data_IF_973828847376
#
_entry.id   IF_973828847376
#
_cell.length_a   1.000
_cell.length_b   1.000
_cell.length_c   1.000
_cell.angle_alpha   90.00
_cell.angle_beta   90.00
_cell.angle_gamma   90.00
#
_symmetry.space_group_name_H-M   'P 1'
#
loop_
_entity.id
_entity.type
_entity.pdbx_description
1 polymer ?
#
# COMPACT_ATOMS: atom_id res chain seq x y z
N UNK A 1 12.45 -30.51 12.89
CA UNK A 1 11.04 -31.01 12.71
C UNK A 1 10.39 -29.20 13.51
N UNK A 2 10.00 -28.19 12.54
CA UNK A 2 9.12 -27.15 13.35
C UNK A 2 7.53 -27.32 12.76
N UNK A 3 6.99 -28.13 13.45
CA UNK A 3 5.55 -27.94 13.46
C UNK A 3 4.81 -27.21 13.46
N UNK A 4 4.72 -26.63 12.15
CA UNK A 4 3.53 -25.43 11.80
C UNK A 4 2.03 -25.85 11.78
N UNK A 5 2.24 -25.86 12.66
CA UNK A 5 0.21 -26.40 13.14
C UNK A 5 -0.35 -24.64 13.92
N UNK A 6 -0.48 -24.16 12.99
CA UNK A 6 -1.55 -22.94 12.97
C UNK A 6 -2.20 -22.16 12.06
N UNK A 7 -3.63 -22.93 11.85
CA UNK A 7 -4.19 -21.81 10.29
C UNK A 7 -4.23 -20.92 10.54
N UNK A 8 -4.26 -19.95 9.35
CA UNK A 8 -4.04 -18.91 9.26
C UNK A 8 -2.80 -18.09 9.43
N UNK A 9 -1.55 -18.66 9.48
CA UNK A 9 -0.30 -18.05 9.46
C UNK A 9 0.70 -18.41 8.69
N UNK A 10 0.44 -19.40 7.55
CA UNK A 10 0.90 -20.31 6.87
C UNK A 10 1.01 -19.76 5.64
N UNK A 11 0.69 -18.35 5.67
CA UNK A 11 0.72 -17.49 4.55
C UNK A 11 2.09 -16.19 4.98
N UNK A 12 3.14 -17.23 6.04
CA UNK A 12 3.93 -16.53 6.23
C UNK A 12 4.87 -16.92 4.95
N UNK A 13 4.80 -15.77 4.03
CA UNK A 13 6.11 -15.96 3.17
C UNK A 13 6.91 -16.47 3.75
N UNK A 14 7.38 -17.50 3.60
CA UNK A 14 8.41 -18.28 4.28
C UNK A 14 9.78 -17.89 3.63
N UNK A 15 10.07 -16.42 3.15
CA UNK A 15 10.96 -15.88 2.59
C UNK A 15 11.61 -15.05 3.76
N UNK A 16 12.50 -15.17 4.31
CA UNK A 16 13.83 -14.77 4.17
C UNK A 16 14.47 -15.16 3.32
N UNK A 17 15.14 -13.66 2.60
CA UNK A 17 15.91 -14.05 1.46
C UNK A 17 16.93 -15.18 1.51
N UNK A 18 16.72 -15.86 2.45
CA UNK A 18 18.04 -16.86 2.85
C UNK A 18 17.62 -18.44 2.26
N UNK A 19 16.27 -18.30 2.13
CA UNK A 19 15.30 -19.74 1.70
C UNK A 19 14.84 -19.43 0.56
N UNK A 20 14.96 -20.92 0.08
CA UNK A 20 14.65 -20.76 -1.72
C UNK A 20 12.92 -20.91 -1.48
N UNK A 21 12.85 -19.98 -2.14
CA UNK A 21 11.30 -19.59 -2.83
C UNK A 21 11.05 -20.65 -3.54
N UNK A 22 9.97 -21.29 -2.89
CA UNK A 22 8.92 -22.48 -3.86
C UNK A 22 7.57 -21.46 -4.55
N UNK A 23 7.83 -21.37 -5.73
CA UNK A 23 6.68 -20.59 -6.35
C UNK A 23 6.02 -21.94 -6.95
N UNK A 24 4.96 -21.26 -6.72
CA UNK A 24 3.68 -22.66 -7.29
C UNK A 24 2.28 -21.48 -6.76
N UNK A 25 1.06 -21.93 -7.79
CA UNK A 25 0.05 -20.69 -8.23
C UNK A 25 -1.02 -20.77 -6.45
N UNK A 26 -1.06 -21.83 -5.40
CA UNK A 26 -0.98 -21.61 -4.11
C UNK A 26 -0.31 -20.98 -3.52
N UNK A 27 0.32 -20.75 -3.31
CA UNK A 27 1.28 -19.65 -3.05
C UNK A 27 1.06 -18.35 -3.42
N UNK A 28 1.36 -18.05 -4.68
CA UNK A 28 0.80 -16.73 -5.29
C UNK A 28 -0.83 -16.83 -4.84
N UNK A 29 -1.75 -17.22 -4.68
CA UNK A 29 -3.01 -17.22 -4.28
C UNK A 29 -3.32 -16.76 -2.60
N UNK A 30 -2.44 -17.72 -2.03
CA UNK A 30 -2.19 -16.95 -0.80
C UNK A 30 -1.43 -15.52 -0.68
N UNK A 31 -0.46 -15.53 -1.16
CA UNK A 31 0.23 -13.94 -1.27
C UNK A 31 -0.73 -12.77 -1.13
N UNK A 32 -1.57 -12.80 -2.70
CA UNK A 32 -2.62 -12.57 -2.94
C UNK A 32 -3.50 -12.02 -2.21
N UNK A 33 -4.15 -12.60 -0.93
CA UNK A 33 -5.37 -12.90 -0.28
C UNK A 33 -4.51 -12.43 0.61
N UNK A 34 -3.45 -12.20 1.52
CA UNK A 34 -2.61 -11.29 2.06
C UNK A 34 -2.99 -10.11 2.03
N UNK A 35 -2.43 -9.54 0.79
CA UNK A 35 -2.27 -8.00 0.33
C UNK A 35 -3.42 -7.36 0.66
N UNK A 36 -4.95 -8.19 -0.32
CA UNK A 36 -5.67 -8.15 0.15
C UNK A 36 -6.19 -7.64 1.14
N UNK A 37 -6.13 -8.85 2.45
CA UNK A 37 -6.23 -8.17 3.59
C UNK A 37 -5.78 -6.98 4.50
N UNK A 38 -4.12 -6.62 4.08
CA UNK A 38 -3.78 -5.40 4.51
C UNK A 38 -4.20 -4.57 3.45
N UNK A 39 -4.83 -3.99 2.69
CA UNK A 39 -5.10 -2.81 1.60
C UNK A 39 -6.99 -2.88 1.79
N UNK A 40 -7.29 -3.51 2.29
CA UNK A 40 -8.97 -3.41 2.80
C UNK A 40 -8.75 -3.28 4.06
N UNK A 41 -7.91 -3.13 5.22
CA UNK A 41 -7.70 -2.52 6.19
C UNK A 41 -7.60 -1.65 6.16
N UNK A 42 -6.61 -1.01 5.17
CA UNK A 42 -6.64 0.75 4.93
C UNK A 42 -7.95 1.13 4.66
N UNK A 43 -8.12 0.91 3.61
CA UNK A 43 -9.29 1.55 2.63
C UNK A 43 -10.38 1.47 3.91
N UNK A 44 -10.83 0.57 4.99
CA UNK A 44 -11.61 0.65 5.77
C UNK A 44 -11.40 1.88 6.34
N UNK A 45 -9.72 1.91 6.80
CA UNK A 45 -9.65 3.11 8.04
C UNK A 45 -9.94 4.43 7.46
N UNK A 46 -9.58 4.50 5.63
CA UNK A 46 -9.63 5.77 4.91
C UNK A 46 -10.85 5.71 5.41
N UNK A 47 -12.15 4.88 4.75
CA UNK A 47 -13.04 5.38 5.43
C UNK A 47 -13.90 5.83 6.50
N UNK A 48 -13.13 5.24 7.50
CA UNK A 48 -13.81 5.95 8.86
C UNK A 48 -13.35 6.93 9.25
N UNK A 49 -11.86 7.35 8.56
CA UNK A 49 -11.58 8.53 8.78
C UNK A 49 -12.36 9.93 8.10
N UNK A 50 -12.87 9.60 6.87
CA UNK A 50 -13.72 10.78 5.80
C UNK A 50 -14.84 10.79 6.71
N UNK A 51 -15.38 9.98 7.64
CA UNK A 51 -16.86 9.62 8.12
C UNK A 51 -17.12 10.15 9.64
N UNK A 52 -15.53 10.53 9.98
CA UNK A 52 -14.94 10.35 11.80
C UNK A 52 -16.05 11.30 12.20
N UNK A 53 -16.65 11.21 13.34
CA UNK A 53 -17.62 12.69 13.70
C UNK A 53 -16.98 13.20 14.90
N UNK A 54 -16.21 12.71 15.01
CA UNK A 54 -15.27 13.61 16.37
C UNK A 54 -13.74 13.63 16.04
N UNK A 55 -12.93 14.83 16.19
CA UNK A 55 -11.52 14.86 15.42
C UNK A 55 -10.62 14.37 16.50
N UNK A 56 -10.99 14.83 18.45
CA UNK A 56 -10.13 14.93 19.37
C UNK A 56 -10.18 13.27 19.68
N UNK A 57 -9.30 12.74 20.20
CA UNK A 57 -8.96 11.52 20.75
C UNK A 57 -9.20 10.92 22.03
N UNK A 58 -9.67 10.50 22.26
CA UNK A 58 -10.34 9.90 24.03
C UNK A 58 -8.92 9.36 24.97
N UNK A 59 -9.30 9.21 25.66
CA UNK A 59 -8.35 8.34 27.02
C UNK A 59 -8.56 8.01 27.13
N UNK A 60 -9.58 6.69 26.42
CA UNK A 60 -9.36 5.52 26.01
C UNK A 60 -8.65 4.85 24.50
N UNK A 61 -8.78 5.61 23.83
CA UNK A 61 -8.36 5.51 22.68
C UNK A 61 -6.73 5.71 22.56
N UNK A 62 -5.95 6.48 23.34
CA UNK A 62 -4.82 7.16 23.66
C UNK A 62 -3.88 5.50 24.22
N UNK A 63 -4.94 4.66 25.24
CA UNK A 63 -4.58 3.23 25.79
C UNK A 63 -4.32 2.57 24.78
N UNK A 64 -5.70 2.90 23.99
CA UNK A 64 -5.18 1.32 22.45
C UNK A 64 -4.67 1.94 21.53
N UNK A 65 -4.23 3.03 21.46
CA UNK A 65 -2.85 3.70 20.57
C UNK A 65 -1.44 3.15 21.20
N UNK A 66 -1.45 3.28 22.39
CA UNK A 66 -0.57 3.11 23.21
C UNK A 66 -0.26 1.58 22.94
N UNK A 67 -0.95 0.89 23.13
CA UNK A 67 -1.51 -0.90 22.71
C UNK A 67 -1.14 -1.33 21.53
N UNK A 68 -0.73 -0.51 20.31
CA UNK A 68 -0.35 -0.37 18.53
C UNK A 68 1.08 -0.22 19.00
N UNK A 69 1.64 -0.01 19.74
CA UNK A 69 3.17 0.01 19.54
C UNK A 69 3.82 -1.28 19.62
N UNK A 70 3.37 -1.72 20.66
CA UNK A 70 3.97 -2.71 20.99
C UNK A 70 3.71 -3.85 19.37
N UNK A 71 3.07 -3.53 18.49
CA UNK A 71 2.90 -4.69 16.82
C UNK A 71 4.71 -3.91 16.25
N UNK A 72 4.56 -2.64 16.45
CA UNK A 72 6.00 -1.90 15.86
C UNK A 72 6.91 -2.59 16.28
N UNK A 73 7.23 -2.57 17.40
CA UNK A 73 8.51 -2.70 18.08
C UNK A 73 8.62 -4.10 17.96
N UNK A 74 7.85 -4.97 17.99
CA UNK A 74 7.96 -6.24 16.97
C UNK A 74 8.43 -6.13 15.71
N UNK A 75 8.23 -5.81 14.69
CA UNK A 75 8.04 -5.44 13.33
C UNK A 75 9.84 -4.77 13.82
N UNK A 76 10.25 -3.59 14.08
CA UNK A 76 11.32 -3.48 14.07
C UNK A 76 12.63 -4.18 14.71
N UNK A 77 12.18 -5.05 15.74
CA UNK A 77 13.07 -6.35 16.33
C UNK A 77 13.25 -7.35 15.21
N UNK A 78 12.13 -8.03 14.70
CA UNK A 78 12.35 -8.73 13.21
C UNK A 78 13.35 -8.31 12.11
N UNK A 79 12.81 -6.48 11.69
CA UNK A 79 13.55 -6.12 10.72
C UNK A 79 15.17 -6.00 11.22
N UNK A 80 15.71 -5.59 12.73
CA UNK A 80 17.25 -5.58 13.35
C UNK A 80 17.46 -7.27 13.37
N UNK A 81 16.88 -8.21 13.20
CA UNK A 81 16.96 -9.99 12.97
C UNK A 81 17.48 -10.31 12.12
N UNK A 82 18.58 -9.64 11.45
CA UNK A 82 19.23 -10.04 9.92
C UNK A 82 17.65 -9.87 8.76
N UNK A 83 16.67 -9.14 8.72
CA UNK A 83 15.67 -8.54 8.01
C UNK A 83 14.77 -9.58 7.71
N UNK A 84 14.57 -10.76 9.03
CA UNK A 84 13.13 -11.10 9.02
C UNK A 84 11.94 -10.58 8.45
N UNK A 85 12.22 -10.83 7.15
CA UNK A 85 10.65 -10.10 6.51
C UNK A 85 9.22 -11.09 7.04
N UNK A 86 9.52 -12.38 7.44
CA UNK A 86 8.46 -13.30 7.42
C UNK A 86 8.04 -12.55 8.99
N UNK A 87 8.52 -12.60 10.05
CA UNK A 87 8.02 -11.99 11.13
C UNK A 87 7.91 -10.61 11.27
N UNK A 88 8.65 -9.94 10.20
CA UNK A 88 7.73 -8.40 9.98
C UNK A 88 6.74 -8.08 9.58
N UNK A 89 6.36 -9.06 8.59
CA UNK A 89 4.79 -9.32 7.85
C UNK A 89 3.82 -10.06 8.68
N UNK A 90 4.40 -11.17 9.44
CA UNK A 90 3.18 -11.40 10.84
C UNK A 90 3.07 -10.15 11.74
N UNK A 91 3.82 -9.08 12.23
CA UNK A 91 3.37 -8.40 12.75
C UNK A 91 2.69 -7.09 12.14
N UNK A 92 2.62 -7.31 11.14
CA UNK A 92 2.09 -6.18 10.58
C UNK A 92 0.45 -6.46 9.93
N UNK A 93 -0.05 -8.35 9.74
CA UNK A 93 -0.89 -8.85 10.01
C UNK A 93 -1.52 -8.47 11.08
N UNK A 94 -0.49 -8.61 12.65
CA UNK A 94 -1.50 -8.67 13.76
C UNK A 94 -1.62 -7.30 14.41
N UNK A 95 -0.95 -6.12 13.74
CA UNK A 95 -1.99 -4.43 14.00
C UNK A 95 -2.93 -4.59 12.70
N UNK A 96 -2.88 -5.25 11.82
CA UNK A 96 -3.94 -5.23 11.45
C UNK A 96 -5.33 -5.55 11.67
N UNK A 97 -4.84 -7.22 12.55
CA UNK A 97 -6.02 -7.48 13.55
C UNK A 97 -6.60 -6.49 14.53
N UNK A 98 -5.53 -5.88 15.48
CA UNK A 98 -5.73 -5.30 16.34
C UNK A 98 -6.49 -4.03 15.91
N UNK A 99 -6.17 -3.28 14.40
CA UNK A 99 -6.96 -2.43 13.96
C UNK A 99 -8.37 -2.92 13.72
N UNK A 100 -8.94 -3.62 13.17
CA UNK A 100 -9.98 -4.35 12.84
C UNK A 100 -10.74 -4.43 14.27
N UNK A 101 -10.20 -4.90 15.36
CA UNK A 101 -10.40 -4.78 16.65
C UNK A 101 -11.20 -3.83 17.81
N UNK A 102 -10.24 -3.12 17.65
CA UNK A 102 -10.34 -1.04 18.09
C UNK A 102 -11.04 -0.02 17.67
N UNK A 103 -11.32 -0.48 16.27
CA UNK A 103 -11.69 0.51 15.05
C UNK A 103 -13.10 0.09 15.12
N UNK A 104 -13.80 1.53 15.48
CA UNK A 104 -15.37 1.58 14.85
C UNK A 104 -16.05 2.76 14.43
N UNK A 105 -17.15 2.97 13.99
CA UNK A 105 -17.74 4.17 13.48
C UNK A 105 -17.59 5.44 14.14
N UNK A 106 -17.40 4.87 15.42
CA UNK A 106 -17.57 6.04 16.62
C UNK A 106 -15.70 6.17 16.97
N UNK A 107 -15.36 5.84 16.46
CA UNK A 107 -13.68 6.22 16.78
C UNK A 107 -13.40 7.70 16.00
N UNK A 108 -12.29 8.69 16.92
CA UNK A 108 -11.56 9.73 16.66
C UNK A 108 -11.46 9.82 15.68
N UNK A 109 -11.26 10.99 14.85
CA UNK A 109 -10.43 11.22 13.14
C UNK A 109 -8.91 11.19 13.35
N UNK A 110 -8.42 11.45 15.13
CA UNK A 110 -6.48 11.62 15.28
C UNK A 110 -6.70 10.03 15.87
N UNK A 111 -7.29 9.40 16.22
CA UNK A 111 -6.77 7.88 16.72
C UNK A 111 -6.85 7.07 15.48
N UNK A 112 -7.85 7.25 14.21
CA UNK A 112 -7.54 6.43 13.31
C UNK A 112 -6.46 6.75 12.40
N UNK A 113 -6.06 7.96 12.19
CA UNK A 113 -5.27 8.64 11.62
C UNK A 113 -3.41 8.34 11.84
N UNK A 114 -3.73 8.00 13.25
CA UNK A 114 -2.39 7.49 13.88
C UNK A 114 -2.50 6.30 13.79
N UNK A 115 -3.43 5.56 13.39
CA UNK A 115 -3.10 3.69 13.26
C UNK A 115 -2.36 3.85 11.55
N UNK A 116 -3.40 4.97 11.13
CA UNK A 116 -3.29 5.03 9.28
C UNK A 116 -1.73 4.80 9.65
N UNK A 117 -1.07 5.72 9.69
CA UNK A 117 0.12 6.69 9.11
C UNK A 117 1.00 5.19 9.76
N UNK A 118 0.77 4.66 10.91
CA UNK A 118 1.42 3.33 11.58
C UNK A 118 1.60 2.31 10.36
N UNK A 119 0.88 1.73 9.95
CA UNK A 119 0.29 0.80 8.77
C UNK A 119 0.91 1.07 7.86
N UNK A 120 0.64 2.34 7.36
CA UNK A 120 1.82 2.85 5.85
C UNK A 120 3.00 3.09 6.33
N UNK A 121 3.75 3.56 7.57
CA UNK A 121 5.35 3.16 7.75
C UNK A 121 5.60 1.72 7.61
N UNK A 122 4.86 1.07 8.26
CA UNK A 122 5.31 -0.77 8.06
C UNK A 122 4.78 -1.34 7.11
N UNK A 123 4.24 -0.97 6.09
CA UNK A 123 4.42 -1.03 5.10
C UNK A 123 5.11 -0.73 3.76
N UNK A 124 5.36 0.44 3.88
CA UNK A 124 6.86 1.47 3.06
C UNK A 124 7.45 0.54 3.34
N UNK A 125 8.52 0.30 4.51
CA UNK A 125 9.53 -0.10 4.65
C UNK A 125 9.71 -1.79 3.53
N UNK A 126 8.45 -2.23 3.88
CA UNK A 126 8.63 -4.00 2.87
C UNK A 126 7.98 -3.51 1.51
N UNK A 127 7.97 -2.04 0.82
CA UNK A 127 7.38 -1.92 -0.40
C UNK A 127 6.44 -2.53 -0.55
N UNK A 128 5.73 -2.80 0.03
CA UNK A 128 3.86 -3.24 -0.32
C UNK A 128 3.28 -1.75 -0.21
N UNK A 129 3.09 -1.93 -1.31
CA UNK A 129 1.80 -0.69 -1.86
C UNK A 129 0.49 -1.15 -1.07
N UNK A 130 -0.34 -0.07 -0.63
CA UNK A 130 -1.51 -0.40 0.50
C UNK A 130 -2.42 0.99 -0.18
N UNK A 131 -1.82 2.01 -1.06
CA UNK A 131 -2.43 2.87 -1.74
C UNK A 131 -2.60 2.79 -2.98
N UNK A 132 -3.96 2.53 -3.15
CA UNK A 132 -4.52 2.21 -4.90
C UNK A 132 -4.82 3.60 -5.54
N UNK A 133 -4.53 4.81 -4.75
CA UNK A 133 -4.28 6.14 -5.37
C UNK A 133 -3.44 6.52 -6.72
N UNK A 134 -2.33 5.16 -6.32
CA UNK A 134 -1.62 5.56 -7.41
C UNK A 134 -1.64 4.26 -8.18
N UNK A 135 -2.57 2.98 -8.06
CA UNK A 135 -2.58 2.34 -9.51
C UNK A 135 -4.10 3.07 -9.63
N UNK A 136 -4.88 4.01 -9.55
CA UNK A 136 -6.14 4.55 -10.37
C UNK A 136 -5.20 5.91 -10.84
N UNK A 137 -4.28 6.41 -10.40
CA UNK A 137 -3.57 7.26 -11.07
C UNK A 137 -2.83 6.53 -12.07
N UNK A 138 -2.16 5.01 -12.54
CA UNK A 138 -1.37 4.50 -13.26
C UNK A 138 -2.86 4.11 -14.63
N UNK A 139 -3.93 4.19 -13.92
CA UNK A 139 -4.58 3.59 -14.99
C UNK A 139 -5.51 4.59 -15.82
N UNK A 140 -5.38 5.78 -15.45
CA UNK A 140 -5.85 7.16 -15.55
C UNK A 140 -4.49 7.45 -16.47
N UNK A 141 -3.45 7.57 -16.45
CA UNK A 141 -2.24 7.97 -17.41
C UNK A 141 -2.06 6.97 -18.04
N UNK A 142 -2.44 5.79 -18.24
CA UNK A 142 -2.61 4.83 -19.41
C UNK A 142 -3.50 4.93 -19.92
N UNK A 143 -4.80 5.17 -19.45
CA UNK A 143 -6.16 5.79 -20.49
C UNK A 143 -5.60 7.25 -21.32
N UNK A 144 -5.04 7.96 -20.51
CA UNK A 144 -4.48 9.21 -21.44
C UNK A 144 -3.81 9.35 -22.45
N UNK A 145 -2.62 8.40 -22.37
CA UNK A 145 -1.56 7.44 -22.83
C UNK A 145 -2.18 7.46 -24.25
N UNK A 146 -3.47 5.90 -23.63
CA UNK A 146 -3.68 5.48 -24.98
C UNK A 146 -4.81 6.76 -26.38
N UNK A 147 -5.40 7.71 -25.15
CA UNK A 147 -6.48 8.66 -26.13
C UNK A 147 -5.21 9.76 -26.66
N UNK A 148 -4.57 10.31 -26.61
CA UNK A 148 -3.11 10.89 -27.26
C UNK A 148 -2.60 10.37 -28.41
N UNK A 149 -2.49 8.76 -28.43
CA UNK A 149 -2.57 7.97 -29.25
C UNK A 149 -3.31 8.07 -30.08
N UNK A 150 -4.54 7.91 -29.62
CA UNK A 150 -5.41 7.81 -30.90
C UNK A 150 -5.80 9.37 -31.38
N UNK A 151 -6.13 10.58 -30.78
CA UNK A 151 -5.86 11.51 -31.21
C UNK A 151 -4.90 12.02 -32.29
N UNK A 152 -3.48 11.40 -32.11
CA UNK A 152 -2.30 11.64 -32.83
C UNK A 152 -2.97 11.01 -34.46
N UNK A 153 -3.31 9.47 -34.21
CA UNK A 153 -3.53 8.49 -35.56
C UNK A 153 -5.07 9.47 -35.78
N UNK A 154 -5.81 10.06 -35.35
CA UNK A 154 -6.77 10.81 -35.99
C UNK A 154 -6.66 12.19 -36.61
N UNK A 155 -5.12 13.06 -36.28
CA UNK A 155 -4.47 14.34 -36.56
C UNK A 155 -5.20 15.41 -35.95
N UNK A 156 -6.10 14.63 -34.51
CA UNK A 156 -6.10 15.99 -33.79
C UNK A 156 -5.00 16.04 -32.89
N UNK A 157 -3.76 17.14 -33.40
CA UNK A 157 -2.50 17.35 -32.65
C UNK A 157 -2.74 18.12 -31.84
N UNK A 158 -3.85 19.25 -31.34
CA UNK A 158 -4.41 19.89 -30.80
C UNK A 158 -4.69 19.35 -29.06
N UNK A 159 -5.33 18.12 -29.27
CA UNK A 159 -5.95 17.40 -28.41
C UNK A 159 -4.86 15.97 -27.83
N UNK A 160 -4.07 16.01 -28.66
CA UNK A 160 -2.91 15.36 -27.73
C UNK A 160 -1.62 16.35 -27.37
N UNK A 161 -1.30 17.74 -27.90
CA UNK A 161 -0.68 18.02 -27.08
C UNK A 161 -1.23 18.86 -26.02
N UNK A 162 -2.90 18.70 -25.64
CA UNK A 162 -3.41 19.34 -24.32
C UNK A 162 -3.06 17.59 -23.30
N UNK A 163 -3.41 17.07 -23.90
CA UNK A 163 -3.29 15.63 -22.57
C UNK A 163 -1.74 15.61 -22.53
N UNK A 164 -0.35 16.03 -23.33
CA UNK A 164 0.79 15.96 -22.92
C UNK A 164 1.31 17.29 -21.91
N UNK A 165 0.31 18.49 -21.83
CA UNK A 165 0.69 19.48 -21.25
C UNK A 165 0.13 19.01 -19.66
N UNK A 166 -1.32 17.98 -19.89
CA UNK A 166 -2.16 17.61 -18.28
C UNK A 166 -0.75 16.39 -18.09
N UNK A 167 -0.46 15.86 -18.35
CA UNK A 167 0.54 14.70 -18.03
C UNK A 167 1.65 15.45 -17.58
N UNK A 168 2.49 16.06 -18.12
CA UNK A 168 3.69 17.35 -17.65
C UNK A 168 3.48 18.43 -16.55
N UNK A 169 2.12 18.31 -16.21
CA UNK A 169 1.65 19.28 -14.85
C UNK A 169 1.64 18.11 -14.11
N UNK A 170 1.60 17.07 -14.16
CA UNK A 170 1.26 15.40 -13.45
C UNK A 170 2.93 15.19 -12.78
N UNK A 171 4.33 15.85 -13.33
CA UNK A 171 5.41 15.48 -13.58
C UNK A 171 5.55 14.08 -14.45
N UNK A 172 4.71 14.00 -15.10
CA UNK A 172 5.32 12.78 -16.24
C UNK A 172 5.52 12.94 -17.51
N UNK A 173 6.82 12.73 -17.92
CA UNK A 173 7.59 12.95 -19.19
C UNK A 173 6.91 12.04 -20.32
N UNK A 174 6.71 12.09 -21.20
CA UNK A 174 6.42 11.47 -22.49
C UNK A 174 7.38 11.44 -23.66
N UNK A 175 8.39 10.20 -23.62
CA UNK A 175 9.56 9.93 -25.05
C UNK A 175 8.45 9.51 -25.87
N UNK A 176 8.53 10.34 -26.89
CA UNK A 176 7.76 9.72 -28.30
C UNK A 176 9.00 8.82 -29.02
N UNK A 177 9.18 7.54 -28.74
CA UNK A 177 10.19 6.47 -29.74
C UNK A 177 9.54 5.65 -30.54
N UNK A 178 10.38 5.19 -31.93
CA UNK A 178 9.32 4.65 -32.90
C UNK A 178 8.84 3.24 -32.59
N UNK A 179 9.17 3.10 -31.40
CA UNK A 179 8.99 1.47 -30.95
C UNK A 179 7.55 1.52 -30.33
N UNK A 180 7.28 2.50 -29.22
CA UNK A 180 6.61 2.99 -28.88
C UNK A 180 6.48 4.27 -27.78
N UNK A 181 5.94 4.45 -26.90
CA UNK A 181 5.69 5.34 -25.79
C UNK A 181 6.35 4.99 -24.61
N UNK A 182 7.47 4.91 -24.04
CA UNK A 182 8.31 5.05 -22.92
C UNK A 182 7.86 5.84 -21.96
N UNK A 183 7.37 5.42 -20.87
CA UNK A 183 6.88 6.39 -20.15
C UNK A 183 8.16 7.07 -19.11
N UNK A 184 8.41 8.14 -18.40
CA UNK A 184 9.72 8.25 -17.54
C UNK A 184 8.94 9.19 -16.63
N UNK A 185 8.88 8.76 -15.22
CA UNK A 185 8.54 9.15 -14.33
C UNK A 185 9.31 10.22 -13.89
N UNK A 186 9.64 11.31 -13.43
CA UNK A 186 10.37 12.46 -13.12
C UNK A 186 9.72 12.42 -11.48
N UNK A 187 10.29 11.48 -10.30
CA UNK A 187 10.16 11.95 -9.36
C UNK A 187 10.65 13.07 -8.59
N UNK A 188 9.84 14.29 -8.70
CA UNK A 188 9.95 14.96 -8.12
C UNK A 188 9.90 14.79 -6.58
N UNK A 189 11.14 14.58 -6.23
CA UNK A 189 11.52 14.80 -4.64
C UNK A 189 11.30 16.39 -4.02
N UNK A 190 10.19 16.21 -3.42
CA UNK A 190 9.81 17.58 -2.65
C UNK A 190 10.92 17.78 -1.78
N UNK A 191 12.04 18.81 -2.12
CA UNK A 191 13.03 19.22 -0.85
C UNK A 191 12.16 20.11 0.36
#
# INVERSE_FOLDING_TARGET
EISCSLVGSEMCIRDSYRSPLNFSAELMEAAKNGLERITTAAENLKFLINNARTEDMSEDERKKLAGSIAYVENFEKAMDDDFNTADAISAVFELVKYMNTTTDGASSKEYLQNLFDCLIRLTDVLGIIVDKEDEILASDIEALIEERQAARKAKNFARADEIRDELLAKGIILKDTREGVPVSYTHLRAH
#
